data_IF_729232297213
#
_entry.id   IF_729232297213
#
_cell.length_a   1.000
_cell.length_b   1.000
_cell.length_c   1.000
_cell.angle_alpha   90.00
_cell.angle_beta   90.00
_cell.angle_gamma   90.00
#
_symmetry.space_group_name_H-M   'P 1'
#
loop_
_entity.id
_entity.type
_entity.pdbx_description
1 polymer ?
#
# COMPACT_ATOMS: atom_id res chain seq x y z
N UNK A 1 -12.45 25.37 -17.47
CA UNK A 1 -11.38 24.78 -16.09
C UNK A 1 -12.28 23.53 -15.88
N UNK A 2 -12.04 21.93 -16.57
CA UNK A 2 -12.14 20.71 -16.30
C UNK A 2 -10.97 19.98 -15.98
N UNK A 3 -11.26 19.64 -14.60
CA UNK A 3 -10.54 19.03 -14.06
C UNK A 3 -10.92 17.25 -14.79
N UNK A 4 -10.22 16.48 -15.46
CA UNK A 4 -10.26 15.61 -15.92
C UNK A 4 -9.97 14.34 -15.11
N UNK A 5 -11.24 13.86 -14.69
CA UNK A 5 -11.57 12.80 -13.41
C UNK A 5 -10.63 11.71 -14.57
N UNK A 6 -9.87 11.09 -14.27
CA UNK A 6 -9.40 9.72 -14.22
C UNK A 6 -10.09 9.04 -12.91
N UNK A 7 -10.91 8.38 -13.84
CA UNK A 7 -11.95 7.13 -13.02
C UNK A 7 -10.78 5.70 -12.53
N UNK A 8 -10.64 5.91 -11.20
CA UNK A 8 -10.02 4.35 -10.96
C UNK A 8 -11.48 3.67 -11.11
N UNK A 9 -10.70 3.11 -11.90
CA UNK A 9 -11.46 1.47 -12.51
C UNK A 9 -11.24 0.63 -11.66
N UNK A 10 -12.19 0.07 -10.31
CA UNK A 10 -12.16 -0.94 -9.72
C UNK A 10 -12.14 -1.95 -10.41
N UNK A 11 -11.18 -3.21 -9.90
CA UNK A 11 -11.54 -4.50 -11.33
C UNK A 11 -12.68 -5.09 -10.26
N UNK A 12 -13.43 -5.43 -10.57
CA UNK A 12 -15.11 -6.08 -10.08
C UNK A 12 -14.64 -8.04 -10.36
N UNK A 13 -14.32 -8.32 -8.93
CA UNK A 13 -14.02 -9.93 -9.16
C UNK A 13 -15.35 -10.31 -8.99
N UNK A 14 -15.37 -11.08 -9.89
CA UNK A 14 -16.56 -12.48 -9.24
C UNK A 14 -16.02 -13.62 -8.35
N UNK A 15 -16.80 -13.32 -7.37
CA UNK A 15 -16.99 -14.86 -6.40
C UNK A 15 -17.78 -16.39 -7.11
N UNK A 16 -16.89 -16.75 -7.45
CA UNK A 16 -17.46 -17.91 -7.41
C UNK A 16 -17.09 -19.02 -5.94
N UNK A 17 -18.01 -19.25 -5.66
CA UNK A 17 -18.38 -20.10 -4.35
C UNK A 17 -18.37 -21.19 -4.71
N UNK A 18 -16.91 -22.06 -4.40
CA UNK A 18 -16.95 -23.55 -4.16
C UNK A 18 -16.42 -24.31 -3.03
N UNK A 19 -17.58 -24.27 -2.27
CA UNK A 19 -17.36 -25.20 -0.97
C UNK A 19 -16.27 -26.23 -0.99
N UNK A 20 -15.38 -26.64 -0.50
CA UNK A 20 -14.78 -28.26 -0.16
C UNK A 20 -14.38 -28.18 1.44
N UNK A 21 -14.55 -28.98 2.40
CA UNK A 21 -13.97 -29.09 3.91
C UNK A 21 -12.40 -29.89 3.91
N UNK A 22 -12.06 -29.33 5.01
CA UNK A 22 -10.56 -29.63 5.24
C UNK A 22 -10.48 -31.12 5.86
N UNK A 23 -9.20 -31.64 5.39
CA UNK A 23 -9.09 -32.65 6.09
C UNK A 23 -7.73 -32.60 6.93
N UNK A 24 -8.00 -32.99 7.96
CA UNK A 24 -6.81 -33.04 9.35
C UNK A 24 -5.94 -34.01 8.95
N UNK A 25 -4.46 -34.00 8.91
CA UNK A 25 -3.53 -34.78 8.82
C UNK A 25 -2.30 -34.12 9.98
N UNK A 26 -2.26 -34.79 10.91
CA UNK A 26 -1.84 -34.40 12.06
C UNK A 26 -0.16 -34.99 11.36
N UNK A 27 0.75 -34.54 12.27
CA UNK A 27 2.48 -34.50 11.47
C UNK A 27 3.17 -33.73 12.74
N UNK A 28 3.60 -35.16 13.91
CA UNK A 28 4.56 -34.82 15.09
C UNK A 28 6.10 -34.73 14.38
N UNK A 29 6.58 -33.62 15.15
CA UNK A 29 8.19 -33.83 15.41
C UNK A 29 8.98 -33.52 14.18
N UNK A 30 9.79 -31.55 14.64
CA UNK A 30 11.09 -31.88 14.76
C UNK A 30 11.65 -30.59 15.23
N UNK A 31 12.33 -30.36 16.62
CA UNK A 31 12.43 -29.26 17.14
C UNK A 31 14.22 -29.06 16.58
N UNK A 32 14.35 -28.39 15.82
CA UNK A 32 15.88 -27.78 15.19
C UNK A 32 15.30 -25.86 14.97
N UNK A 33 16.60 -25.25 15.94
CA UNK A 33 16.48 -24.28 16.15
C UNK A 33 15.76 -23.09 15.52
N UNK A 34 15.29 -22.22 16.22
CA UNK A 34 14.64 -21.20 15.50
C UNK A 34 15.86 -19.97 15.56
N UNK A 35 16.52 -19.62 14.50
CA UNK A 35 17.13 -18.35 14.43
C UNK A 35 16.50 -17.64 14.35
N UNK A 36 16.62 -16.35 15.30
CA UNK A 36 15.93 -15.25 15.46
C UNK A 36 15.96 -14.31 14.05
N UNK A 37 14.96 -13.77 13.50
CA UNK A 37 14.95 -13.19 12.48
C UNK A 37 16.31 -11.74 12.86
N UNK A 38 16.86 -11.88 11.44
CA UNK A 38 17.62 -10.78 11.49
C UNK A 38 16.45 -9.18 12.16
N UNK A 39 17.74 -8.49 12.66
CA UNK A 39 16.96 -7.16 13.64
C UNK A 39 16.60 -6.19 12.61
N UNK A 40 17.18 -5.82 11.29
CA UNK A 40 16.45 -5.38 10.23
C UNK A 40 15.14 -5.59 9.86
N UNK A 41 14.22 -6.43 10.11
CA UNK A 41 12.96 -6.19 9.42
C UNK A 41 11.89 -6.26 10.85
N UNK A 42 12.59 -5.24 12.19
CA UNK A 42 11.55 -5.17 13.25
C UNK A 42 11.16 -3.26 13.04
N UNK A 43 12.00 -3.05 12.27
CA UNK A 43 11.86 -1.38 11.86
C UNK A 43 10.60 -1.26 11.07
N UNK A 44 10.09 -2.59 10.51
CA UNK A 44 9.02 -1.86 9.36
C UNK A 44 7.18 -2.28 9.52
N UNK A 45 7.57 -3.24 11.17
CA UNK A 45 5.95 -3.81 11.57
C UNK A 45 4.92 -2.63 11.73
N UNK A 46 4.07 -3.17 11.26
CA UNK A 46 2.85 -2.49 10.98
C UNK A 46 2.68 -2.45 13.09
N UNK A 47 2.25 -1.49 13.56
CA UNK A 47 1.81 -0.90 15.47
C UNK A 47 0.66 -0.50 14.66
N UNK A 48 -0.09 -1.66 15.92
CA UNK A 48 -1.26 -1.13 16.18
C UNK A 48 -1.30 -0.53 17.53
N UNK A 49 -1.87 0.47 17.96
CA UNK A 49 -2.28 2.04 19.01
C UNK A 49 -3.94 2.27 19.28
N UNK A 50 -4.11 2.36 20.61
CA UNK A 50 -5.35 3.10 20.28
C UNK A 50 -5.14 4.79 20.48
N UNK A 51 -5.85 4.95 19.61
CA UNK A 51 -6.23 6.23 19.20
C UNK A 51 -7.27 7.06 19.91
N UNK A 52 -6.46 7.96 20.61
CA UNK A 52 -6.97 8.75 21.69
C UNK A 52 -7.66 10.50 21.12
N UNK A 53 -7.31 11.01 19.78
CA UNK A 53 -7.65 11.97 19.26
C UNK A 53 -6.66 12.39 17.85
N UNK A 54 -7.55 12.68 17.01
CA UNK A 54 -6.72 13.55 15.58
C UNK A 54 -6.75 14.80 15.36
N UNK A 55 -6.09 15.28 14.88
CA UNK A 55 -5.73 16.74 14.71
C UNK A 55 -5.34 17.44 13.02
N UNK A 56 -5.91 17.54 12.54
CA UNK A 56 -6.73 18.30 11.07
C UNK A 56 -6.09 19.87 10.87
N UNK A 57 -5.40 19.97 9.39
CA UNK A 57 -5.12 21.56 9.33
C UNK A 57 -3.76 21.96 9.59
N UNK A 58 -3.66 23.41 9.56
CA UNK A 58 -2.58 24.42 9.64
C UNK A 58 -2.46 23.97 11.92
N UNK A 59 -1.09 23.80 12.22
CA UNK A 59 -0.64 23.73 13.67
C UNK A 59 -1.20 22.29 13.94
N UNK A 60 -1.87 21.37 13.42
CA UNK A 60 -1.94 19.93 14.02
C UNK A 60 -0.69 19.10 14.32
N UNK A 61 0.55 19.62 13.99
CA UNK A 61 1.21 18.93 14.89
C UNK A 61 1.93 19.55 16.55
N UNK A 62 1.61 20.52 16.94
CA UNK A 62 1.68 21.36 17.64
C UNK A 62 0.68 21.13 18.71
N UNK A 63 -1.02 21.29 18.08
CA UNK A 63 -1.70 20.61 19.02
C UNK A 63 -1.91 19.25 19.11
N UNK A 64 -1.18 18.63 18.29
CA UNK A 64 -0.98 16.92 19.11
C UNK A 64 0.22 16.53 20.16
N UNK A 65 1.01 17.54 20.24
CA UNK A 65 2.39 17.86 20.81
C UNK A 65 1.48 17.63 22.55
N UNK A 66 0.90 19.03 22.39
CA UNK A 66 0.47 19.38 23.24
C UNK A 66 -0.80 18.72 24.03
N UNK A 67 -1.50 17.83 23.20
CA UNK A 67 -2.70 16.49 24.14
C UNK A 67 -1.93 15.95 24.36
N UNK A 68 -1.12 15.23 23.71
CA UNK A 68 0.10 14.08 24.25
C UNK A 68 1.02 14.29 25.89
N UNK A 69 1.12 15.81 25.23
CA UNK A 69 1.94 15.99 26.61
C UNK A 69 1.02 15.67 27.78
N UNK A 70 -0.33 16.56 27.39
CA UNK A 70 -1.20 16.47 28.35
C UNK A 70 -1.72 15.06 28.90
N UNK A 71 -1.88 14.26 28.14
CA UNK A 71 -2.34 12.81 28.23
C UNK A 71 -1.43 11.99 29.31
N UNK A 72 0.07 12.42 28.97
CA UNK A 72 1.13 11.88 29.91
C UNK A 72 1.08 12.23 31.12
N UNK A 73 0.94 13.49 31.34
CA UNK A 73 0.53 13.55 32.53
C UNK A 73 -0.68 13.31 33.59
N UNK A 74 -1.51 13.18 32.56
CA UNK A 74 -2.88 13.45 33.57
C UNK A 74 -3.28 11.62 34.26
N UNK A 75 -2.09 10.77 33.46
CA UNK A 75 -2.62 8.87 33.81
C UNK A 75 -2.11 8.28 33.46
N UNK A 76 -0.95 7.42 34.66
CA UNK A 76 0.11 6.41 34.57
C UNK A 76 -0.54 5.68 33.36
N UNK A 77 -1.49 5.24 32.76
CA UNK A 77 -1.92 4.41 31.50
C UNK A 77 -1.25 5.12 30.40
N UNK A 78 -1.56 6.45 30.18
CA UNK A 78 -1.03 7.28 28.82
C UNK A 78 0.31 8.33 29.13
N UNK A 79 0.87 7.09 29.83
CA UNK A 79 2.40 8.10 30.36
C UNK A 79 3.22 7.70 28.67
N UNK A 80 2.83 6.44 28.13
CA UNK A 80 3.31 6.39 27.02
C UNK A 80 2.55 6.85 25.44
N UNK A 81 2.05 7.97 25.77
CA UNK A 81 1.48 8.16 25.02
C UNK A 81 2.33 9.09 23.75
N UNK A 82 2.26 8.72 22.10
CA UNK A 82 2.93 8.97 21.23
C UNK A 82 2.65 9.63 19.70
N UNK A 83 2.70 10.45 19.35
CA UNK A 83 1.95 11.12 17.69
C UNK A 83 2.57 10.35 16.78
N UNK A 84 1.41 10.13 15.62
CA UNK A 84 2.00 9.88 14.91
C UNK A 84 1.49 10.80 13.73
N UNK A 85 2.55 11.51 12.77
CA UNK A 85 2.11 12.81 12.34
C UNK A 85 2.30 12.29 10.77
N UNK A 86 1.36 12.67 9.72
CA UNK A 86 1.42 12.69 8.46
C UNK A 86 0.65 14.00 7.73
N UNK A 87 1.08 14.25 6.33
CA UNK A 87 1.26 15.53 5.65
C UNK A 87 -0.16 16.41 5.83
N UNK A 88 -1.24 15.99 6.37
CA UNK A 88 -2.39 16.79 6.72
C UNK A 88 -2.86 16.67 8.00
N UNK A 89 -2.22 15.77 8.83
CA UNK A 89 -2.99 15.86 9.89
C UNK A 89 -2.05 14.46 11.18
N UNK A 90 -2.04 14.68 12.72
CA UNK A 90 -1.73 13.93 13.49
C UNK A 90 -2.37 13.43 14.23
N UNK A 91 -2.04 12.44 14.22
CA UNK A 91 -3.39 11.50 16.06
C UNK A 91 -2.20 11.12 17.16
N UNK A 92 -3.31 11.25 18.02
CA UNK A 92 -2.15 11.04 19.56
C UNK A 92 -2.81 9.43 19.55
N UNK A 93 -1.90 8.32 20.07
CA UNK A 93 -2.16 7.31 20.41
C UNK A 93 -1.45 6.77 21.85
N UNK A 94 -1.83 5.90 22.14
CA UNK A 94 -1.39 4.83 23.62
C UNK A 94 -0.92 3.38 23.35
N UNK A 95 0.09 3.27 23.81
CA UNK A 95 0.51 1.78 23.53
C UNK A 95 0.78 1.45 22.00
N UNK A 96 1.65 0.30 22.37
CA UNK A 96 1.95 -0.13 20.57
C UNK A 96 1.65 -1.92 20.73
N UNK A 97 1.00 -2.42 19.73
CA UNK A 97 1.12 -3.93 19.40
C UNK A 97 1.27 -4.01 18.44
N UNK A 98 1.41 -5.38 18.36
CA UNK A 98 2.21 -6.06 16.76
C UNK A 98 0.90 -6.71 15.99
N UNK A 99 -0.55 -6.86 16.59
CA UNK A 99 -1.87 -7.64 16.26
C UNK A 99 -2.90 -6.56 16.49
N UNK A 100 -4.01 -6.59 15.74
CA UNK A 100 -5.03 -6.11 16.73
C UNK A 100 -6.04 -6.76 17.86
N UNK A 101 -5.69 -7.73 17.76
CA UNK A 101 -6.23 -9.53 18.76
C UNK A 101 -5.16 -9.15 19.72
N UNK A 102 -4.22 -8.33 19.86
CA UNK A 102 -3.27 -8.38 21.39
C UNK A 102 -4.01 -7.97 22.76
N UNK A 103 -4.18 -8.81 23.57
CA UNK A 103 -4.91 -9.22 24.86
C UNK A 103 -4.38 -8.04 25.50
N UNK A 104 -3.60 -7.12 25.28
CA UNK A 104 -3.26 -5.97 25.91
C UNK A 104 -3.43 -4.79 25.45
N UNK A 105 -4.01 -4.86 23.92
CA UNK A 105 -4.61 -3.36 23.40
C UNK A 105 -5.96 -3.81 23.81
N UNK A 106 -7.13 -4.78 23.57
CA UNK A 106 -8.15 -4.77 24.32
C UNK A 106 -8.17 -4.31 26.07
N UNK A 107 -7.03 -5.00 26.89
CA UNK A 107 -7.16 -3.77 28.50
C UNK A 107 -7.39 -2.65 27.88
N UNK A 108 -6.38 -2.47 27.62
CA UNK A 108 -5.50 -0.78 27.41
C UNK A 108 -7.07 0.29 26.78
N UNK A 109 -7.35 -0.36 25.84
CA UNK A 109 -8.70 0.18 25.14
C UNK A 109 -9.92 0.42 26.07
N UNK A 110 -10.16 -0.55 27.08
CA UNK A 110 -11.38 -0.33 28.09
C UNK A 110 -10.77 0.31 29.28
N UNK A 111 -9.15 0.56 30.02
CA UNK A 111 -8.97 1.24 30.50
C UNK A 111 -8.97 2.98 30.17
N UNK A 112 -8.90 3.19 29.01
CA UNK A 112 -8.61 4.49 28.18
C UNK A 112 -10.04 4.93 28.16
N UNK A 113 -10.84 3.77 27.48
CA UNK A 113 -12.93 4.48 27.71
C UNK A 113 -13.48 4.87 29.24
N UNK A 114 -12.65 4.07 30.20
CA UNK A 114 -12.55 4.36 31.89
C UNK A 114 -12.27 5.65 32.18
N UNK A 115 -11.39 6.44 31.53
CA UNK A 115 -10.82 8.13 32.34
C UNK A 115 -12.26 8.65 31.76
N UNK A 116 -12.39 9.24 32.85
CA UNK A 116 -13.23 10.19 33.21
C UNK A 116 -12.87 11.50 33.86
N UNK A 117 -13.42 12.77 33.50
CA UNK A 117 -13.48 13.93 34.22
C UNK A 117 -14.40 14.67 34.69
N UNK A 118 -14.96 15.11 35.63
CA UNK A 118 -16.25 15.17 36.33
C UNK A 118 -17.69 14.42 35.48
N UNK A 119 -17.41 13.46 35.64
CA UNK A 119 -18.50 12.14 35.13
C UNK A 119 -18.41 12.45 33.54
N UNK A 120 -17.71 12.74 33.17
CA UNK A 120 -17.39 12.77 31.27
C UNK A 120 -16.58 12.02 30.75
N UNK A 121 -16.65 11.44 29.59
CA UNK A 121 -15.93 11.04 28.99
C UNK A 121 -14.26 11.25 28.95
N UNK A 122 -13.23 11.08 29.13
CA UNK A 122 -12.36 12.66 28.24
C UNK A 122 -12.18 12.04 27.00
N UNK A 123 -12.41 10.62 26.48
CA UNK A 123 -11.95 10.13 24.98
C UNK A 123 -13.25 9.60 24.97
N UNK A 124 -13.98 10.44 24.02
CA UNK A 124 -15.23 9.62 23.65
C UNK A 124 -15.51 8.42 22.80
N UNK A 125 -14.70 8.62 21.80
CA UNK A 125 -14.40 7.68 20.72
C UNK A 125 -13.18 6.90 20.64
N UNK A 126 -12.37 6.39 21.67
CA UNK A 126 -10.89 6.35 21.18
C UNK A 126 -10.81 4.62 20.88
N UNK A 127 -10.35 3.91 19.87
CA UNK A 127 -10.31 2.87 18.87
C UNK A 127 -8.95 2.71 18.90
N UNK A 128 -9.24 1.00 18.46
CA UNK A 128 -7.71 0.46 18.24
C UNK A 128 -7.35 1.06 16.80
N UNK A 129 -6.58 1.57 16.18
CA UNK A 129 -6.03 1.90 14.95
C UNK A 129 -4.99 1.02 14.21
N UNK A 130 -4.69 0.46 13.41
CA UNK A 130 -3.64 0.35 12.49
C UNK A 130 -2.52 1.64 12.12
N UNK A 131 -1.41 1.68 12.61
CA UNK A 131 -0.55 2.74 12.16
C UNK A 131 0.59 1.92 11.14
N UNK A 132 0.53 1.87 10.21
CA UNK A 132 1.53 1.86 9.24
C UNK A 132 2.75 2.55 9.63
N UNK A 133 4.01 1.92 9.37
CA UNK A 133 5.22 2.25 9.59
C UNK A 133 5.91 3.94 8.59
N UNK A 134 5.68 5.10 9.03
CA UNK A 134 6.64 6.26 7.67
C UNK A 134 7.39 5.32 6.97
N UNK A 135 6.92 5.34 5.73
CA UNK A 135 8.86 4.31 5.14
C UNK A 135 9.39 5.60 4.77
N UNK A 136 10.89 5.66 4.93
CA UNK A 136 11.24 7.03 3.97
C UNK A 136 11.58 6.08 2.90
N UNK A 137 12.36 7.39 1.70
CA UNK A 137 13.06 6.80 0.53
C UNK A 137 14.15 6.10 0.64
N UNK A 138 14.73 5.59 1.65
CA UNK A 138 16.05 4.95 1.92
C UNK A 138 15.71 3.52 2.21
N UNK A 139 14.48 3.44 2.58
CA UNK A 139 14.01 2.15 3.25
C UNK A 139 12.76 1.26 2.13
N UNK A 140 13.65 2.58 0.74
CA UNK A 140 13.08 0.85 -0.22
C UNK A 140 13.94 0.56 -0.99
N UNK A 141 14.02 -0.41 -1.89
CA UNK A 141 14.87 -0.75 -2.93
C UNK A 141 14.79 0.09 -3.82
N UNK A 142 16.33 0.15 -4.49
CA UNK A 142 16.85 1.11 -5.49
C UNK A 142 15.78 1.33 -6.74
N UNK A 143 15.34 -0.01 -6.90
CA UNK A 143 14.25 -0.28 -7.90
C UNK A 143 12.59 0.01 -8.06
N UNK A 144 12.34 0.37 -6.39
CA UNK A 144 10.71 0.81 -6.18
C UNK A 144 10.51 2.08 -6.50
N UNK A 145 9.82 1.98 -7.06
CA UNK A 145 9.04 3.15 -7.87
C UNK A 145 8.92 4.16 -6.60
N UNK A 146 8.43 4.12 -5.73
CA UNK A 146 8.53 5.47 -4.60
C UNK A 146 9.93 5.64 -3.85
N UNK A 147 10.70 4.99 -4.14
CA UNK A 147 12.23 5.82 -3.87
C UNK A 147 12.32 6.95 -4.77
N UNK A 148 12.40 5.97 -6.71
CA UNK A 148 12.80 7.10 -7.79
C UNK A 148 11.75 8.19 -7.20
N UNK A 149 10.39 8.33 -7.15
CA UNK A 149 9.14 9.55 -6.60
C UNK A 149 9.94 10.10 -5.67
N UNK A 150 10.82 9.87 -4.66
CA UNK A 150 11.63 11.08 -3.74
C UNK A 150 12.66 11.80 -4.38
N UNK A 151 12.91 11.44 -5.49
CA UNK A 151 13.62 12.41 -6.05
C UNK A 151 13.02 13.57 -6.74
N UNK A 152 11.64 13.46 -6.83
CA UNK A 152 10.91 14.38 -7.88
C UNK A 152 9.60 14.88 -6.31
N UNK A 153 10.39 15.51 -6.13
CA UNK A 153 8.83 15.40 -4.72
C UNK A 153 7.72 16.52 -5.47
N UNK A 154 7.74 17.41 -6.12
CA UNK A 154 7.21 18.50 -6.70
C UNK A 154 6.53 18.47 -7.99
N UNK A 155 6.77 17.41 -8.72
CA UNK A 155 6.41 16.96 -10.33
C UNK A 155 5.13 15.42 -9.53
N UNK A 156 4.66 16.04 -11.17
CA UNK A 156 3.27 15.09 -11.15
C UNK A 156 4.68 13.86 -12.21
N UNK A 157 4.69 12.68 -11.65
CA UNK A 157 5.26 12.15 -12.34
C UNK A 157 4.40 10.39 -12.92
N UNK A 158 4.39 10.02 -13.89
CA UNK A 158 3.63 8.72 -14.75
C UNK A 158 4.51 7.67 -14.94
N UNK A 159 3.77 6.29 -15.17
CA UNK A 159 5.38 5.26 -15.13
C UNK A 159 4.06 4.92 -16.78
N UNK A 160 4.82 3.57 -17.46
CA UNK A 160 3.63 2.72 -17.96
C UNK A 160 3.94 1.19 -17.37
N UNK A 161 2.52 0.86 -16.72
CA UNK A 161 2.26 0.24 -16.34
C UNK A 161 2.14 -1.43 -17.24
N UNK A 162 3.38 -1.93 -17.23
CA UNK A 162 2.92 -3.12 -18.48
C UNK A 162 3.06 -4.78 -17.98
N UNK A 163 3.14 -5.01 -16.60
CA UNK A 163 3.13 -6.18 -15.84
C UNK A 163 2.24 -6.15 -14.69
N UNK A 164 1.60 -6.92 -13.97
CA UNK A 164 1.09 -7.04 -12.50
C UNK A 164 0.98 -8.50 -12.05
N UNK A 165 1.94 -8.65 -10.82
CA UNK A 165 1.31 -9.94 -10.38
C UNK A 165 0.90 -9.95 -8.74
N UNK A 166 0.12 -10.75 -8.87
CA UNK A 166 -0.67 -11.14 -7.56
C UNK A 166 -1.25 -12.72 -7.67
N UNK A 167 -1.89 -12.75 -6.11
CA UNK A 167 -2.79 -14.24 -6.08
C UNK A 167 -4.07 -14.26 -6.23
N UNK A 168 -4.52 -12.91 -6.46
CA UNK A 168 -6.22 -12.42 -6.39
C UNK A 168 -7.08 -13.41 -5.71
N UNK A 169 -6.20 -14.18 -4.60
CA UNK A 169 -7.11 -14.75 -3.77
C UNK A 169 -7.21 -16.32 -4.13
N UNK A 170 -6.53 -16.65 -5.49
CA UNK A 170 -6.52 -18.66 -5.29
C UNK A 170 -5.74 -19.30 -4.57
N UNK A 171 -4.71 -18.83 -3.89
CA UNK A 171 -3.88 -18.83 -2.80
C UNK A 171 -2.40 -19.40 -3.51
N UNK A 172 -2.40 -19.67 -4.95
CA UNK A 172 -1.52 -20.37 -5.63
C UNK A 172 -0.03 -19.34 -5.93
N UNK A 173 -0.08 -18.14 -5.36
CA UNK A 173 1.12 -17.79 -4.74
C UNK A 173 0.84 -16.94 -3.73
N UNK A 174 1.88 -16.99 -2.81
CA UNK A 174 2.87 -16.44 -1.51
C UNK A 174 2.71 -14.70 -2.07
N UNK A 175 2.68 -14.08 -1.13
CA UNK A 175 3.28 -12.89 -0.85
C UNK A 175 4.45 -12.70 -0.94
N UNK A 176 5.43 -13.41 -0.81
CA UNK A 176 6.84 -13.32 -1.27
C UNK A 176 7.06 -13.81 -2.74
N UNK A 177 6.19 -15.03 -3.21
CA UNK A 177 6.33 -15.41 -4.26
C UNK A 177 5.73 -14.06 -5.60
N UNK A 178 4.62 -13.48 -5.16
CA UNK A 178 4.08 -12.04 -5.79
C UNK A 178 5.23 -10.78 -5.87
N UNK A 179 6.36 -10.60 -5.15
CA UNK A 179 6.98 -9.75 -5.09
C UNK A 179 8.50 -10.40 -5.69
N UNK A 180 9.29 -11.37 -5.37
CA UNK A 180 10.10 -12.23 -6.21
C UNK A 180 9.82 -12.40 -8.27
N UNK A 181 8.69 -12.44 -8.31
CA UNK A 181 8.48 -12.47 -9.20
C UNK A 181 8.17 -10.76 -10.13
N UNK A 182 7.43 -10.57 -9.33
CA UNK A 182 8.13 -8.78 -10.24
C UNK A 182 9.40 -8.14 -9.94
N UNK A 183 10.22 -8.33 -8.90
CA UNK A 183 11.65 -8.17 -9.11
C UNK A 183 12.19 -8.50 -10.15
N UNK A 184 12.06 -10.09 -10.21
CA UNK A 184 12.49 -10.73 -11.38
C UNK A 184 12.26 -9.97 -13.03
N UNK A 185 11.06 -9.98 -13.03
CA UNK A 185 10.30 -9.04 -13.82
C UNK A 185 11.32 -8.44 -14.32
N UNK A 186 11.35 -7.44 -13.65
CA UNK A 186 11.66 -5.73 -13.42
C UNK A 186 13.24 -5.94 -13.96
N UNK A 187 13.71 -7.06 -13.47
CA UNK A 187 15.33 -7.07 -13.25
C UNK A 187 15.64 -7.58 -15.16
N UNK A 188 14.82 -8.86 -15.31
CA UNK A 188 14.61 -8.88 -17.23
C UNK A 188 14.49 -7.83 -17.94
N UNK A 189 14.25 -6.62 -17.65
CA UNK A 189 13.21 -5.25 -18.17
C UNK A 189 14.72 -4.42 -18.14
N UNK A 190 15.06 -3.97 -17.05
CA UNK A 190 16.36 -3.36 -17.10
C UNK A 190 17.46 -4.07 -17.91
N UNK A 191 17.99 -5.25 -17.76
CA UNK A 191 19.08 -5.94 -18.64
C UNK A 191 18.51 -6.00 -20.09
N UNK A 192 17.61 -5.41 -20.93
CA UNK A 192 17.19 -5.23 -22.18
C UNK A 192 17.21 -3.54 -22.26
N UNK A 193 17.94 -3.27 -21.44
CA UNK A 193 17.55 -1.59 -21.32
C UNK A 193 16.84 -0.85 -20.90
N UNK A 194 16.03 -0.97 -20.21
CA UNK A 194 14.56 -0.25 -20.02
C UNK A 194 14.81 0.20 -18.62
N UNK A 195 14.43 1.38 -18.74
CA UNK A 195 14.20 2.12 -17.27
C UNK A 195 13.14 1.64 -16.60
N UNK A 196 13.04 0.37 -16.05
CA UNK A 196 11.78 -0.46 -15.41
C UNK A 196 11.63 -0.23 -13.65
N UNK A 197 10.94 0.06 -13.14
CA UNK A 197 10.79 -0.49 -11.44
C UNK A 197 9.51 -0.94 -11.07
N UNK A 198 9.70 -1.15 -9.87
CA UNK A 198 8.56 -2.08 -8.47
C UNK A 198 7.88 -1.11 -8.28
N UNK A 199 6.75 -1.93 -7.96
CA UNK A 199 5.74 -0.85 -6.51
C UNK A 199 5.07 -2.15 -6.18
N UNK A 200 5.04 -2.45 -4.71
CA UNK A 200 4.31 -3.12 -3.51
C UNK A 200 3.02 -2.34 -2.84
N UNK A 201 2.29 -2.85 -3.68
CA UNK A 201 1.23 -2.65 -2.66
C UNK A 201 0.96 -3.78 -1.89
N UNK A 202 1.67 -3.45 -0.43
CA UNK A 202 1.90 -4.43 0.64
C UNK A 202 0.24 -5.33 1.27
N UNK A 203 -0.60 -4.51 1.17
CA UNK A 203 -1.69 -4.91 1.74
C UNK A 203 -2.95 -5.41 0.84
N UNK A 204 -2.65 -5.24 -0.16
CA UNK A 204 -3.35 -6.03 -1.41
C UNK A 204 -2.75 -7.76 -2.21
N UNK A 205 -1.33 -7.40 -1.54
CA UNK A 205 -0.71 -8.64 -1.99
C UNK A 205 -0.51 -8.72 -3.74
N UNK A 206 -0.12 -6.93 -3.87
CA UNK A 206 -0.09 -6.81 -5.74
C UNK A 206 1.30 -6.09 -5.69
N UNK A 207 2.26 -6.24 -7.15
CA UNK A 207 3.43 -5.75 -7.23
C UNK A 207 3.47 -5.27 -8.89
N UNK A 208 3.44 -4.58 -9.02
CA UNK A 208 3.19 -3.75 -10.18
C UNK A 208 4.75 -3.63 -11.07
N UNK A 209 4.98 -4.28 -12.15
CA UNK A 209 6.49 -4.15 -13.03
C UNK A 209 6.25 -2.43 -13.93
N UNK A 210 6.75 -1.57 -14.00
CA UNK A 210 6.63 -0.29 -14.86
C UNK A 210 7.86 -0.18 -15.69
N UNK A 211 7.53 0.74 -16.43
CA UNK A 211 8.57 1.22 -17.41
C UNK A 211 8.33 2.84 -17.63
N UNK A 212 10.18 3.43 -17.68
CA UNK A 212 9.86 4.69 -17.82
C UNK A 212 9.18 5.17 -16.81
N UNK A 213 9.85 7.02 -16.69
CA UNK A 213 9.28 8.02 -16.13
C UNK A 213 8.99 8.64 -17.42
N UNK A 214 7.79 9.09 -16.85
CA UNK A 214 6.83 10.69 -17.83
C UNK A 214 6.47 11.94 -16.66
N UNK A 215 5.98 12.83 -17.35
CA UNK A 215 5.68 14.21 -16.98
C UNK A 215 4.58 14.01 -17.74
N UNK A 216 3.75 14.99 -17.07
CA UNK A 216 2.20 15.88 -17.52
C UNK A 216 2.07 15.92 -19.49
N UNK A 217 3.60 16.51 -19.31
CA UNK A 217 4.03 17.14 -21.28
C UNK A 217 3.87 15.68 -22.41
N UNK A 218 4.15 14.50 -21.50
CA UNK A 218 4.48 13.08 -22.19
C UNK A 218 3.34 12.95 -22.99
N UNK A 219 2.04 12.98 -22.56
CA UNK A 219 0.74 13.35 -23.28
C UNK A 219 -0.35 14.32 -23.56
N UNK A 220 -0.58 14.63 -24.41
CA UNK A 220 -1.67 15.70 -25.24
C UNK A 220 -2.81 15.19 -23.70
N UNK A 221 -3.10 16.35 -22.45
CA UNK A 221 -4.17 16.77 -21.88
C UNK A 221 -6.00 16.37 -22.85
N UNK A 222 -5.99 16.69 -24.23
CA UNK A 222 -6.76 17.00 -25.13
C UNK A 222 -7.36 15.94 -25.55
N UNK A 223 -6.35 15.66 -26.34
CA UNK A 223 -6.61 14.01 -27.37
C UNK A 223 -6.26 12.73 -26.58
N UNK A 224 -5.33 13.02 -25.58
CA UNK A 224 -4.99 11.88 -25.12
C UNK A 224 -3.60 10.89 -25.94
N UNK A 225 -3.40 11.85 -26.69
CA UNK A 225 -2.32 11.36 -27.77
C UNK A 225 -0.81 11.30 -27.16
N UNK A 226 0.24 10.29 -27.07
CA UNK A 226 1.73 10.03 -26.65
C UNK A 226 2.03 11.17 -27.30
N UNK A 227 2.88 12.14 -26.81
CA UNK A 227 3.54 12.85 -27.07
C UNK A 227 5.25 12.79 -27.06
N UNK A 228 5.67 11.89 -25.53
CA UNK A 228 7.05 11.64 -25.75
C UNK A 228 7.67 10.45 -26.52
N UNK A 229 8.52 10.70 -27.25
CA UNK A 229 9.14 9.79 -28.04
C UNK A 229 9.25 8.54 -27.58
N UNK A 230 9.75 8.74 -26.18
CA UNK A 230 10.12 7.17 -24.96
C UNK A 230 9.32 6.72 -24.69
N UNK A 231 7.95 7.41 -24.47
CA UNK A 231 6.37 6.41 -24.05
C UNK A 231 5.76 5.97 -25.35
N UNK A 232 6.23 6.26 -26.68
CA UNK A 232 5.72 5.78 -27.97
C UNK A 232 6.79 4.95 -28.04
N UNK A 233 8.10 4.86 -27.93
CA UNK A 233 8.33 3.81 -27.97
C UNK A 233 8.38 2.59 -27.33
N UNK A 234 8.13 2.65 -25.91
CA UNK A 234 7.71 1.58 -24.53
C UNK A 234 6.21 1.11 -25.24
N UNK A 235 5.72 1.50 -25.44
CA UNK A 235 3.97 1.13 -25.79
C UNK A 235 4.47 0.38 -27.24
N UNK A 236 5.02 0.77 -27.97
CA UNK A 236 5.68 0.02 -29.18
C UNK A 236 5.78 -1.39 -28.76
N UNK A 237 6.90 -1.26 -27.68
CA UNK A 237 7.81 -2.70 -26.72
C UNK A 237 6.74 -3.29 -26.16
N UNK A 238 5.68 -2.94 -25.63
CA UNK A 238 4.50 -3.46 -24.42
C UNK A 238 3.54 -3.14 -25.34
N UNK A 239 2.75 -4.08 -26.11
CA UNK A 239 1.44 -3.66 -26.44
C UNK A 239 0.51 -4.12 -25.69
N UNK A 240 0.98 -5.53 -25.03
CA UNK A 240 -0.09 -5.86 -24.14
C UNK A 240 0.25 -5.93 -22.41
N UNK A 241 -0.73 -5.55 -21.93
CA UNK A 241 -0.26 -5.56 -20.11
C UNK A 241 -0.65 -6.85 -19.75
N UNK A 242 0.35 -7.18 -19.34
CA UNK A 242 0.64 -8.90 -18.33
C UNK A 242 -0.15 -9.12 -16.96
N UNK A 243 -0.73 -9.99 -16.39
CA UNK A 243 -0.59 -10.01 -15.28
C UNK A 243 -0.49 -11.91 -15.27
N UNK A 244 0.35 -11.90 -14.16
CA UNK A 244 1.08 -13.30 -13.51
C UNK A 244 1.70 -13.65 -14.76
N UNK A 245 2.45 -12.93 -15.91
CA UNK A 245 2.88 -13.09 -16.81
C UNK A 245 2.33 -13.58 -18.33
N UNK A 246 1.28 -13.53 -18.36
CA UNK A 246 -0.12 -13.89 -19.34
C UNK A 246 -0.20 -12.21 -19.90
N UNK A 247 -0.86 -12.52 -20.48
CA UNK A 247 -1.59 -10.96 -21.71
C UNK A 247 -3.29 -11.21 -20.71
N UNK A 248 -3.62 -9.89 -20.37
CA UNK A 248 -4.51 -9.57 -20.25
C UNK A 248 -5.57 -9.82 -21.44
N UNK A 249 -6.62 -10.17 -20.53
CA UNK A 249 -8.29 -9.96 -21.83
C UNK A 249 -9.21 -9.41 -20.98
N UNK A 250 -9.61 -8.40 -22.18
CA UNK A 250 -10.60 -7.41 -21.68
C UNK A 250 -11.78 -7.22 -22.35
N UNK A 251 -13.25 -7.88 -21.67
CA UNK A 251 -14.12 -7.53 -23.10
C UNK A 251 -14.24 -6.74 -24.29
N UNK A 252 -14.30 -6.70 -25.02
CA UNK A 252 -14.25 -5.32 -26.37
C UNK A 252 -15.57 -4.52 -25.98
N UNK A 253 -16.67 -5.09 -25.41
CA UNK A 253 -17.18 -4.23 -24.74
C UNK A 253 -18.02 -4.80 -23.25
N UNK A 254 -17.88 -4.07 -22.23
CA UNK A 254 -18.20 -4.69 -21.10
C UNK A 254 -19.93 -4.99 -20.86
N UNK A 255 -20.82 -4.18 -21.71
CA UNK A 255 -22.41 -4.56 -21.74
C UNK A 255 -22.28 -5.64 -22.77
N UNK A 256 -21.45 -6.36 -23.66
CA UNK A 256 -22.06 -6.47 -24.66
C UNK A 256 -21.05 -7.84 -24.89
N UNK A 257 -20.45 -9.02 -23.59
CA UNK A 257 -19.38 -9.80 -23.40
C UNK A 257 -19.54 -10.86 -24.61
N UNK A 258 -21.00 -10.74 -25.22
CA UNK A 258 -21.04 -11.93 -26.81
C UNK A 258 -19.94 -11.67 -28.08
N UNK A 259 -19.76 -10.26 -27.22
CA UNK A 259 -18.65 -9.59 -29.08
C UNK A 259 -17.10 -10.12 -28.94
N UNK A 260 -16.67 -10.78 -27.49
CA UNK A 260 -15.08 -11.98 -26.96
C UNK A 260 -14.97 -10.96 -26.44
N UNK A 261 -13.22 -11.28 -26.40
CA UNK A 261 -12.06 -10.10 -25.81
C UNK A 261 -11.16 -9.38 -26.86
N UNK A 262 -10.37 -8.83 -26.53
CA UNK A 262 -9.42 -8.04 -26.56
C UNK A 262 -8.43 -8.25 -25.32
N UNK A 263 -6.97 -7.95 -25.89
CA UNK A 263 -6.12 -7.88 -25.31
C UNK A 263 -5.71 -6.23 -24.44
N UNK A 264 -5.20 -6.28 -23.57
CA UNK A 264 -5.78 -5.14 -22.79
C UNK A 264 -4.13 -4.47 -23.04
N UNK A 265 -3.94 -3.03 -23.27
CA UNK A 265 -3.09 -2.40 -23.85
C UNK A 265 -2.22 -2.39 -22.33
N UNK A 266 -1.11 -1.98 -22.18
CA UNK A 266 -0.61 -1.17 -20.94
C UNK A 266 -1.09 -0.11 -20.46
N UNK A 267 -1.22 0.66 -19.26
CA UNK A 267 -1.91 1.94 -18.52
C UNK A 267 -0.55 2.72 -17.98
N UNK A 268 -0.66 4.41 -18.85
CA UNK A 268 -0.05 5.29 -17.88
C UNK A 268 -0.58 5.57 -16.34
N UNK A 269 0.00 4.88 -15.51
CA UNK A 269 -0.07 5.43 -14.02
C UNK A 269 0.57 6.40 -13.68
N UNK A 270 -0.05 7.07 -12.80
CA UNK A 270 0.68 8.02 -11.70
C UNK A 270 1.47 7.38 -11.12
N UNK A 271 2.57 7.72 -10.77
CA UNK A 271 3.58 7.55 -9.58
C UNK A 271 3.01 8.13 -8.40
N UNK A 272 2.89 6.64 -7.27
CA UNK A 272 2.28 6.86 -5.85
C UNK A 272 3.30 8.04 -4.96
N UNK A 273 2.56 8.62 -4.44
CA UNK A 273 3.15 9.92 -3.14
C UNK A 273 3.55 9.35 -2.12
N UNK A 274 4.63 9.30 -1.55
CA UNK A 274 5.68 8.82 -0.08
C UNK A 274 4.18 9.86 0.80
#
# INVERSE_FOLDING_TARGET
>A
MNALKITLFSVLVFALAGCSAPKTSENTGSLIGRQAPPESSERFSVVWGVLLNTFDGMGHEMAAQRMAQTCRAMSPILNNAWIHSKRRGSSVLVGRFRTADDPAAGLLLRDVRGIERNGRSVFPRPMLVRIDPRKRPEDFGEIELLRVRAQFPDQTLYTLQVEVWSDFGTGELSPTQVREKAEQACARLRREGWSAYVHHEVDRVISSVTVGLYDNRSIDAESGLDLDAALIRARRRFPHHLVNGEELQEPIDPRRPDLGTRRQAPQLVEVPKL
#
